data_IF_691758773884
#
_entry.id   IF_691758773884
#
_cell.length_a   1.000
_cell.length_b   1.000
_cell.length_c   1.000
_cell.angle_alpha   90.00
_cell.angle_beta   90.00
_cell.angle_gamma   90.00
#
_symmetry.space_group_name_H-M   'P 1'
#
loop_
_entity.id
_entity.type
_entity.pdbx_description
1 polymer ?
#
# COMPACT_ATOMS: atom_id res chain seq x y z
N UNK A 1 19.03 11.77 -37.96
CA UNK A 1 19.16 10.58 -37.03
C UNK A 1 18.71 10.72 -35.45
N UNK A 2 17.68 10.73 -35.12
CA UNK A 2 17.69 11.97 -33.91
C UNK A 2 18.31 10.90 -32.69
N UNK A 3 19.16 11.65 -31.62
CA UNK A 3 19.91 10.90 -31.13
C UNK A 3 19.61 10.18 -29.63
N UNK A 4 19.08 8.90 -29.86
CA UNK A 4 18.15 8.34 -28.85
C UNK A 4 17.97 8.89 -27.12
N UNK A 5 19.70 9.29 -26.87
CA UNK A 5 19.79 10.07 -25.74
C UNK A 5 18.97 10.97 -24.82
N UNK A 6 19.46 11.88 -26.53
CA UNK A 6 19.20 13.58 -26.11
C UNK A 6 17.20 13.54 -26.39
N UNK A 7 16.57 12.50 -26.65
CA UNK A 7 15.19 12.30 -26.85
C UNK A 7 14.67 11.56 -25.01
N UNK A 8 15.44 10.60 -24.67
CA UNK A 8 15.03 9.95 -23.71
C UNK A 8 15.35 10.81 -22.32
N UNK A 9 16.25 11.72 -22.14
CA UNK A 9 16.41 12.92 -21.30
C UNK A 9 15.28 13.83 -21.35
N UNK A 10 14.88 14.55 -22.25
CA UNK A 10 14.26 15.63 -22.85
C UNK A 10 12.24 14.79 -22.75
N UNK A 11 12.25 13.74 -22.72
CA UNK A 11 11.09 12.68 -22.14
C UNK A 11 10.97 12.94 -20.47
N UNK A 12 12.25 12.08 -19.61
CA UNK A 12 12.25 11.99 -18.33
C UNK A 12 11.69 13.55 -17.86
N UNK A 13 13.08 14.47 -18.58
CA UNK A 13 12.80 16.00 -17.85
C UNK A 13 11.01 16.26 -18.04
N UNK A 14 10.48 16.77 -19.11
CA UNK A 14 9.25 16.74 -19.12
C UNK A 14 8.27 16.10 -18.02
N UNK A 15 8.03 15.05 -18.45
CA UNK A 15 7.07 14.05 -17.48
C UNK A 15 8.14 14.68 -15.99
N UNK A 16 9.22 14.99 -15.46
CA UNK A 16 9.38 15.07 -14.07
C UNK A 16 9.13 16.72 -13.74
N UNK A 17 8.94 17.73 -14.42
CA UNK A 17 8.13 18.88 -14.52
C UNK A 17 6.93 18.98 -14.71
N UNK A 18 5.52 18.02 -15.47
CA UNK A 18 4.21 17.78 -15.69
C UNK A 18 3.91 17.47 -14.36
N UNK A 19 4.86 16.76 -13.65
CA UNK A 19 3.50 16.39 -12.73
C UNK A 19 3.82 17.14 -11.21
N UNK A 20 2.88 17.71 -10.75
CA UNK A 20 2.63 18.46 -9.35
C UNK A 20 3.07 17.27 -8.42
N UNK A 21 3.96 17.98 -7.20
CA UNK A 21 4.21 17.85 -5.93
C UNK A 21 2.39 17.15 -4.94
N UNK A 22 2.09 16.02 -4.78
CA UNK A 22 1.33 15.92 -4.22
C UNK A 22 1.59 16.01 -2.70
N UNK A 23 0.43 17.40 -2.41
CA UNK A 23 0.67 17.96 -1.27
C UNK A 23 0.01 16.65 0.05
N UNK A 24 0.60 17.20 1.23
CA UNK A 24 -0.39 16.09 2.35
C UNK A 24 -1.31 16.73 2.80
N UNK A 25 -2.27 15.48 3.06
CA UNK A 25 -3.70 16.28 3.55
C UNK A 25 -3.62 17.56 4.91
N UNK A 26 -4.19 17.77 4.73
CA UNK A 26 -4.20 19.18 6.30
C UNK A 26 -4.93 18.54 7.25
N UNK A 27 -3.59 17.85 8.47
CA UNK A 27 -3.99 17.17 9.59
C UNK A 27 -4.31 18.86 10.55
N UNK A 28 -5.09 18.34 11.49
CA UNK A 28 -5.15 19.66 13.04
C UNK A 28 -5.32 18.66 14.50
N UNK A 29 -4.87 19.30 15.35
CA UNK A 29 -4.57 18.83 16.71
C UNK A 29 -5.86 18.50 17.32
N UNK A 30 -6.12 17.54 17.20
CA UNK A 30 -7.33 16.68 18.23
C UNK A 30 -7.29 16.71 19.87
N UNK A 31 -7.84 17.32 20.89
CA UNK A 31 -7.08 17.61 21.93
C UNK A 31 -8.58 16.43 22.77
N UNK A 32 -9.70 15.53 22.30
CA UNK A 32 -10.11 14.56 22.71
C UNK A 32 -9.71 13.51 22.75
N UNK A 33 -9.27 12.23 23.35
CA UNK A 33 -9.18 10.81 23.12
C UNK A 33 -10.54 10.34 22.82
N UNK A 34 -10.57 9.46 21.98
CA UNK A 34 -11.32 8.56 21.88
C UNK A 34 -11.73 7.32 22.71
N UNK A 35 -12.66 6.93 23.07
CA UNK A 35 -12.56 5.64 23.51
C UNK A 35 -11.97 4.78 22.44
N UNK A 36 -11.48 3.24 22.69
CA UNK A 36 -10.88 2.49 22.31
C UNK A 36 -12.04 1.11 22.30
N UNK A 37 -12.00 0.46 21.64
CA UNK A 37 -12.65 -0.92 21.59
C UNK A 37 -11.51 -1.94 20.93
N UNK A 38 -11.70 -3.37 21.29
CA UNK A 38 -10.13 -3.80 20.78
C UNK A 38 -11.28 -4.81 19.57
N UNK A 39 -9.58 -5.32 18.50
CA UNK A 39 -10.09 -6.14 17.26
C UNK A 39 -11.12 -7.34 17.73
N UNK A 40 -10.22 -7.63 18.77
CA UNK A 40 -11.11 -9.07 19.59
C UNK A 40 -12.77 -8.81 19.79
N UNK A 41 -13.15 -7.65 20.30
CA UNK A 41 -14.35 -7.47 20.77
C UNK A 41 -15.06 -6.90 19.55
N UNK A 42 -14.34 -6.45 17.88
CA UNK A 42 -15.22 -6.29 17.07
C UNK A 42 -15.35 -7.28 16.43
N UNK A 43 -14.94 -8.57 16.28
CA UNK A 43 -14.87 -9.76 15.79
C UNK A 43 -15.61 -10.85 16.67
N UNK A 44 -15.60 -10.60 18.27
CA UNK A 44 -16.74 -10.79 18.97
C UNK A 44 -18.32 -10.86 18.72
N UNK A 45 -18.15 -9.31 17.94
CA UNK A 45 -19.65 -8.02 17.60
C UNK A 45 -19.78 -8.52 16.15
N UNK A 46 -19.07 -9.73 14.97
CA UNK A 46 -19.44 -10.22 13.80
C UNK A 46 -19.22 -8.55 12.90
N UNK A 47 -18.43 -7.49 13.70
CA UNK A 47 -18.39 -6.55 12.98
C UNK A 47 -16.78 -6.49 12.28
N UNK A 48 -16.17 -7.57 12.55
CA UNK A 48 -14.51 -8.08 11.86
C UNK A 48 -14.94 -9.53 11.35
N UNK A 49 -14.45 -10.04 10.48
CA UNK A 49 -13.51 -11.54 10.88
C UNK A 49 -12.26 -11.28 10.24
N UNK A 50 -11.50 -12.31 10.87
CA UNK A 50 -9.63 -12.18 10.41
C UNK A 50 -9.53 -13.59 10.02
N UNK A 51 -9.24 -13.75 8.96
CA UNK A 51 -8.72 -15.13 7.88
C UNK A 51 -6.96 -14.99 7.85
N UNK A 52 -6.61 -16.55 7.84
CA UNK A 52 -5.47 -16.94 7.29
C UNK A 52 -5.45 -18.04 6.30
N UNK A 53 -4.90 -18.07 5.46
CA UNK A 53 -4.71 -19.09 4.62
C UNK A 53 -3.56 -19.82 4.63
N UNK A 54 -3.84 -21.48 4.43
CA UNK A 54 -2.34 -22.39 4.81
C UNK A 54 -1.23 -22.15 4.20
N UNK A 55 -0.61 -22.58 4.19
CA UNK A 55 1.30 -22.43 3.41
C UNK A 55 1.09 -23.32 2.40
N UNK A 56 -0.24 -24.16 2.31
CA UNK A 56 0.07 -25.18 0.95
C UNK A 56 -1.34 -24.74 -0.12
N UNK A 57 -1.46 -23.38 0.49
CA UNK A 57 -1.79 -22.67 -0.78
C UNK A 57 -1.37 -22.06 -2.10
N UNK A 58 -0.07 -21.60 -1.46
CA UNK A 58 1.15 -21.81 -2.49
C UNK A 58 1.98 -22.50 -3.17
N UNK A 59 1.66 -24.03 -2.80
CA UNK A 59 2.70 -25.22 -3.09
C UNK A 59 1.84 -25.98 -4.19
N UNK A 60 0.66 -25.62 -4.85
CA UNK A 60 0.10 -26.17 -5.81
C UNK A 60 0.42 -26.03 -7.14
N UNK A 61 0.21 -26.83 -8.41
CA UNK A 61 0.15 -26.01 -9.52
C UNK A 61 -1.08 -25.40 -9.59
N UNK A 62 -1.35 -24.09 -9.10
CA UNK A 62 -2.89 -23.67 -9.29
C UNK A 62 -2.35 -22.22 -9.89
N UNK A 63 -3.57 -22.15 -11.01
CA UNK A 63 -3.26 -20.66 -11.63
C UNK A 63 -3.79 -19.38 -11.18
N UNK A 64 -4.58 -19.30 -10.00
CA UNK A 64 -5.10 -18.15 -9.45
C UNK A 64 -4.26 -16.84 -9.06
N UNK A 65 -4.90 -16.08 -9.44
CA UNK A 65 -3.64 -14.89 -8.58
C UNK A 65 -3.60 -14.84 -7.29
N UNK A 66 -2.68 -14.52 -6.73
CA UNK A 66 -2.25 -14.64 -5.24
C UNK A 66 -1.35 -13.40 -4.38
N UNK A 67 -1.99 -12.89 -3.34
CA UNK A 67 -1.63 -11.83 -2.73
C UNK A 67 -0.59 -12.46 -1.74
N UNK A 68 0.98 -11.92 -2.15
CA UNK A 68 2.51 -12.51 -1.18
C UNK A 68 2.52 -10.76 -0.62
N UNK A 69 3.22 -11.23 0.55
CA UNK A 69 3.70 -10.55 1.45
C UNK A 69 4.35 -9.36 0.84
N UNK A 70 5.36 -9.80 0.01
CA UNK A 70 5.95 -8.78 -0.98
C UNK A 70 5.18 -7.88 -1.30
N UNK A 71 3.99 -7.98 -1.59
CA UNK A 71 3.06 -7.54 -2.64
C UNK A 71 2.71 -6.39 -1.76
N UNK A 72 1.63 -7.12 -0.36
CA UNK A 72 1.51 -5.73 0.36
C UNK A 72 2.08 -4.88 0.89
N UNK A 73 3.44 -5.50 0.92
CA UNK A 73 4.90 -4.60 1.27
C UNK A 73 4.99 -3.28 -0.04
N UNK A 74 4.72 -3.84 -0.85
CA UNK A 74 5.55 -3.11 -2.23
C UNK A 74 3.79 -2.11 -2.59
N UNK A 75 2.62 -2.53 -1.62
CA UNK A 75 1.31 -2.00 -2.43
C UNK A 75 0.77 -2.14 -3.99
N UNK A 76 1.22 -3.87 -4.27
CA UNK A 76 0.97 -3.90 -5.48
C UNK A 76 -0.09 -4.85 -5.97
N UNK A 77 -0.59 -5.36 -7.09
CA UNK A 77 -1.29 -6.44 -7.48
C UNK A 77 -0.65 -7.58 -7.14
N UNK A 78 -0.95 -8.68 -6.86
CA UNK A 78 -0.97 -9.90 -6.41
C UNK A 78 0.09 -10.21 -7.85
N UNK A 79 1.34 -10.73 -7.17
CA UNK A 79 2.49 -11.73 -7.96
C UNK A 79 2.79 -13.05 -8.38
N UNK A 80 2.14 -14.02 -7.49
CA UNK A 80 2.21 -15.12 -7.36
C UNK A 80 0.66 -16.06 -7.44
N UNK A 81 0.70 -17.09 -8.01
CA UNK A 81 -0.08 -17.73 -8.29
C UNK A 81 -0.66 -18.26 -7.27
N UNK A 82 -1.77 -19.30 -6.78
CA UNK A 82 -2.07 -20.58 -5.62
C UNK A 82 -3.36 -21.27 -6.53
N UNK A 83 -3.53 -22.12 -5.78
CA UNK A 83 -4.34 -22.99 -5.53
C UNK A 83 -5.88 -22.67 -4.96
N UNK A 84 -6.54 -22.61 -5.33
CA UNK A 84 -7.85 -22.30 -4.79
C UNK A 84 -8.79 -23.37 -4.52
N UNK A 85 -8.71 -24.41 -4.88
CA UNK A 85 -9.52 -25.59 -4.40
C UNK A 85 -8.42 -25.97 -3.10
N UNK A 86 -7.63 -25.97 -1.97
CA UNK A 86 -7.33 -25.85 -1.14
C UNK A 86 -7.99 -25.65 -0.27
N UNK A 87 -8.08 -26.54 0.70
CA UNK A 87 -9.25 -26.16 1.90
C UNK A 87 -8.66 -25.23 2.84
N UNK A 88 -9.51 -24.49 3.38
CA UNK A 88 -8.99 -22.80 3.97
C UNK A 88 -8.21 -21.89 2.97
N UNK A 89 -7.99 -22.07 1.51
CA UNK A 89 -7.80 -21.31 0.83
C UNK A 89 -8.96 -19.86 1.20
N UNK A 90 -8.72 -18.56 1.05
CA UNK A 90 -9.39 -17.39 1.39
C UNK A 90 -9.29 -16.62 0.20
N UNK A 91 -10.26 -16.45 -0.51
CA UNK A 91 -10.86 -15.61 -1.72
C UNK A 91 -10.39 -13.79 -0.69
N UNK A 92 -9.60 -13.08 -1.24
CA UNK A 92 -9.61 -11.41 -0.58
C UNK A 92 -10.76 -10.79 -1.85
N UNK A 93 -11.52 -10.02 -1.42
CA UNK A 93 -12.74 -9.00 -1.52
C UNK A 93 -11.89 -7.68 -1.38
N UNK A 94 -12.17 -7.00 -2.39
CA UNK A 94 -12.22 -4.95 -2.48
C UNK A 94 -12.68 -4.73 -0.81
N UNK A 95 -12.14 -3.92 -0.11
CA UNK A 95 -12.06 -3.48 0.96
C UNK A 95 -11.73 -4.61 1.93
N UNK A 96 -11.23 -5.59 2.02
CA UNK A 96 -10.45 -6.28 2.76
C UNK A 96 -9.05 -5.79 3.28
N UNK A 97 -9.01 -6.03 4.41
CA UNK A 97 -7.41 -5.18 5.32
C UNK A 97 -6.19 -6.28 5.18
N UNK A 98 -5.00 -6.45 4.31
CA UNK A 98 -4.19 -7.25 4.27
C UNK A 98 -2.91 -7.08 5.23
N UNK A 99 -2.75 -7.75 6.48
CA UNK A 99 -1.84 -7.44 7.35
C UNK A 99 -0.63 -9.01 7.54
N UNK A 100 0.85 -8.06 7.02
CA UNK A 100 1.59 -8.74 7.44
C UNK A 100 2.96 -8.02 8.95
N UNK A 101 2.49 -9.12 9.21
CA UNK A 101 3.37 -9.13 11.07
C UNK A 101 4.89 -9.28 10.49
N UNK A 102 5.65 -9.01 12.06
CA UNK A 102 7.17 -9.14 12.13
C UNK A 102 8.07 -8.38 11.62
N UNK A 103 9.13 -8.22 11.31
CA UNK A 103 10.60 -7.41 11.45
C UNK A 103 10.16 -6.44 10.23
N UNK A 104 9.20 -6.65 9.15
CA UNK A 104 8.72 -5.67 8.16
C UNK A 104 7.35 -5.59 7.57
N UNK A 105 6.63 -5.01 8.84
CA UNK A 105 5.19 -4.82 8.76
C UNK A 105 4.57 -4.29 7.55
N UNK A 106 3.31 -4.30 7.64
CA UNK A 106 2.96 -3.44 6.41
C UNK A 106 1.03 -4.02 6.60
N UNK A 107 0.48 -2.89 6.27
CA UNK A 107 -0.93 -3.22 5.74
C UNK A 107 -1.33 -2.45 4.55
N UNK A 108 -2.24 -2.72 4.56
CA UNK A 108 -2.76 -2.42 2.72
C UNK A 108 -4.66 -3.16 2.02
N UNK A 109 -5.32 -2.22 1.89
CA UNK A 109 -6.52 -2.02 1.59
C UNK A 109 -6.59 -3.02 0.29
N UNK A 110 -6.88 -3.95 -0.08
CA UNK A 110 -6.91 -4.52 -1.25
C UNK A 110 -8.47 -3.43 -2.04
N UNK A 111 -7.69 -3.55 -3.07
CA UNK A 111 -8.83 -3.00 -4.41
C UNK A 111 -8.86 -4.41 -5.29
N UNK A 112 -8.62 -5.45 -5.81
CA UNK A 112 -9.13 -5.98 -5.78
C UNK A 112 -9.85 -7.48 -5.99
N UNK A 113 -11.18 -7.77 -6.05
CA UNK A 113 -11.69 -9.30 -5.78
C UNK A 113 -11.03 -10.19 -6.70
N UNK A 114 -11.23 -11.74 -6.45
CA UNK A 114 -10.95 -12.82 -6.67
C UNK A 114 -9.59 -13.19 -6.60
N UNK A 115 -8.70 -12.53 -6.15
CA UNK A 115 -7.05 -12.64 -5.26
C UNK A 115 -7.29 -13.65 -4.53
N UNK A 116 -6.03 -14.50 -4.26
CA UNK A 116 -6.27 -15.52 -3.21
C UNK A 116 -5.08 -15.04 -2.32
N UNK A 117 -5.61 -15.25 -0.61
CA UNK A 117 -4.39 -14.64 0.22
C UNK A 117 -3.09 -15.94 0.08
N UNK A 118 -2.20 -14.94 0.51
CA UNK A 118 -1.13 -15.96 0.51
C UNK A 118 -0.70 -16.22 2.16
N UNK A 119 0.27 -17.43 2.11
CA UNK A 119 0.46 -17.56 3.90
C UNK A 119 1.55 -16.52 4.31
N UNK A 120 1.26 -16.53 6.11
CA UNK A 120 1.82 -15.53 6.39
C UNK A 120 1.24 -14.03 6.66
N UNK A 121 0.43 -13.77 5.82
CA UNK A 121 -0.93 -12.60 5.82
C UNK A 121 -1.76 -12.94 6.76
N UNK A 122 -2.28 -11.82 7.53
CA UNK A 122 -3.58 -11.80 8.33
C UNK A 122 -4.80 -11.08 7.06
N UNK A 123 -6.02 -11.57 7.00
CA UNK A 123 -7.13 -10.62 6.28
C UNK A 123 -8.39 -10.12 7.17
N UNK A 124 -8.20 -8.88 7.44
CA UNK A 124 -8.97 -8.47 8.37
C UNK A 124 -10.16 -7.86 7.14
N UNK A 125 -11.29 -8.63 7.25
CA UNK A 125 -12.76 -8.05 6.63
C UNK A 125 -13.83 -7.63 7.73
N UNK A 126 -13.99 -6.23 7.32
CA UNK A 126 -14.68 -5.49 7.81
C UNK A 126 -15.74 -5.46 7.23
N UNK A 127 -17.43 -5.06 8.19
CA UNK A 127 -19.15 -5.08 7.44
C UNK A 127 -18.27 -3.46 6.39
N UNK A 128 -18.78 -2.72 5.43
CA UNK A 128 -18.45 -1.52 4.85
C UNK A 128 -19.22 -0.81 5.64
N UNK A 129 -21.04 -1.14 6.81
CA UNK A 129 -21.48 -0.01 6.94
C UNK A 129 -21.71 -0.20 8.90
N UNK A 130 -20.22 -0.51 8.83
CA UNK A 130 -19.81 -0.52 10.51
C UNK A 130 -18.20 0.20 10.62
N UNK A 131 -17.38 -0.58 9.99
CA UNK A 131 -15.85 0.16 10.19
C UNK A 131 -15.60 0.50 8.34
N UNK A 132 -14.66 1.26 8.19
CA UNK A 132 -14.71 2.06 6.83
C UNK A 132 -13.16 1.69 6.74
N UNK A 133 -12.78 0.93 5.13
CA UNK A 133 -11.72 -0.04 5.25
C UNK A 133 -10.47 0.68 4.88
N UNK A 134 -9.98 2.51 4.79
CA UNK A 134 -9.18 2.61 5.01
C UNK A 134 -9.04 3.47 6.27
N UNK A 135 -9.68 3.72 7.11
CA UNK A 135 -9.33 3.82 8.71
C UNK A 135 -9.05 3.10 9.11
N UNK A 136 -9.56 1.32 9.19
CA UNK A 136 -9.32 0.32 9.77
C UNK A 136 -7.57 0.19 9.87
N UNK A 137 -7.37 0.23 7.83
CA UNK A 137 -6.20 0.23 7.44
C UNK A 137 -4.78 0.85 8.68
N UNK A 138 -4.84 2.23 8.50
CA UNK A 138 -4.42 3.16 9.10
C UNK A 138 -3.95 3.18 10.65
N UNK A 139 -5.33 2.18 11.03
CA UNK A 139 -4.97 1.96 12.65
C UNK A 139 -4.30 1.05 13.13
N UNK A 140 -4.49 -0.08 12.01
CA UNK A 140 -3.82 -1.41 12.31
C UNK A 140 -2.05 -1.48 11.70
N UNK A 141 -2.25 -0.47 10.71
CA UNK A 141 -0.72 0.41 10.52
C UNK A 141 -0.15 1.00 11.45
N UNK A 142 -0.63 1.53 12.18
CA UNK A 142 0.18 2.45 13.28
C UNK A 142 0.41 1.19 14.39
N UNK A 143 -0.46 0.70 14.77
CA UNK A 143 -0.53 -0.26 15.95
C UNK A 143 0.63 -1.70 15.33
N UNK A 144 0.80 -2.29 13.77
CA UNK A 144 2.31 -2.96 13.83
C UNK A 144 3.67 -2.30 13.85
N UNK A 145 3.54 -0.83 13.44
CA UNK A 145 4.90 0.03 13.65
C UNK A 145 5.37 0.24 15.14
N UNK A 146 4.34 -0.43 16.39
CA UNK A 146 4.70 0.55 17.93
C UNK A 146 5.30 -0.63 17.99
N UNK A 147 5.82 -1.84 17.71
CA UNK A 147 6.33 -3.00 18.32
C UNK A 147 5.23 -4.46 17.54
N UNK A 148 5.78 -5.90 18.53
CA UNK A 148 5.73 -7.20 18.41
C UNK A 148 3.84 -7.24 18.91
N UNK A 149 2.85 -7.18 18.07
CA UNK A 149 1.09 -6.81 17.85
C UNK A 149 1.05 -8.30 18.31
N UNK A 150 -0.29 -8.33 19.00
CA UNK A 150 -1.16 -9.54 18.86
C UNK A 150 -2.71 -8.76 17.98
N UNK A 151 -2.79 -9.59 16.88
CA UNK A 151 -3.83 -7.99 16.00
C UNK A 151 -5.28 -8.50 16.64
N UNK A 152 -5.21 -8.96 17.65
CA UNK A 152 -6.54 -9.14 18.52
C UNK A 152 -6.75 -8.33 19.41
N UNK A 153 -5.50 -7.67 19.85
CA UNK A 153 -5.25 -6.79 21.15
C UNK A 153 -5.29 -5.37 20.54
N UNK A 154 -5.39 -5.23 19.42
CA UNK A 154 -4.91 -3.64 18.89
C UNK A 154 -6.87 -2.43 19.60
N UNK A 155 -6.16 -1.52 19.68
CA UNK A 155 -7.21 -1.06 19.80
C UNK A 155 -7.48 -0.06 18.84
N UNK A 156 -9.07 -0.08 18.56
CA UNK A 156 -9.69 0.42 17.17
C UNK A 156 -10.43 1.81 17.93
N UNK A 157 -10.46 2.72 17.51
CA UNK A 157 -11.46 3.74 18.19
C UNK A 157 -12.79 4.27 17.82
N UNK A 158 -13.26 4.32 18.79
CA UNK A 158 -14.23 4.31 18.92
C UNK A 158 -15.67 5.63 17.90
N UNK A 159 -15.15 5.61 16.96
CA UNK A 159 -15.91 6.95 16.25
C UNK A 159 -17.16 6.40 15.08
N UNK A 160 -17.79 7.51 14.92
CA UNK A 160 -19.20 7.45 13.84
C UNK A 160 -18.49 6.82 12.81
N UNK A 161 -18.85 6.08 11.94
CA UNK A 161 -18.58 6.06 10.25
C UNK A 161 -17.90 6.94 9.51
N UNK A 162 -19.02 7.81 9.63
CA UNK A 162 -18.74 9.34 8.97
C UNK A 162 -17.25 9.81 9.38
N UNK A 163 -17.29 9.99 10.55
CA UNK A 163 -15.39 10.48 10.64
C UNK A 163 -14.24 9.02 10.49
N UNK A 164 -15.25 7.86 11.06
CA UNK A 164 -13.94 6.62 10.21
C UNK A 164 -13.48 6.80 8.73
N UNK A 165 -14.38 7.55 8.09
CA UNK A 165 -14.11 8.22 6.46
C UNK A 165 -13.37 8.90 6.22
N UNK A 166 -13.49 10.49 7.02
CA UNK A 166 -13.05 11.26 7.02
C UNK A 166 -11.74 10.82 7.57
N UNK A 167 -11.54 10.00 8.27
CA UNK A 167 -9.79 9.86 9.04
C UNK A 167 -9.34 8.86 7.96
N UNK A 168 -9.97 7.75 7.58
CA UNK A 168 -9.57 6.69 6.58
C UNK A 168 -9.06 7.89 5.01
N UNK A 169 -9.96 8.67 4.84
CA UNK A 169 -9.47 9.46 3.37
C UNK A 169 -7.95 10.51 3.99
N UNK A 170 -7.81 10.43 5.11
CA UNK A 170 -6.75 11.47 5.25
C UNK A 170 -5.22 10.45 5.39
N UNK A 171 -5.63 9.23 5.91
CA UNK A 171 -4.75 7.78 5.88
C UNK A 171 -4.47 7.74 4.41
N UNK A 172 -5.57 7.35 3.33
CA UNK A 172 -5.45 7.42 2.00
C UNK A 172 -4.57 8.51 1.13
N UNK A 173 -4.93 9.30 1.91
CA UNK A 173 -4.11 10.79 0.75
C UNK A 173 -2.22 10.61 2.00
N UNK A 174 -2.13 9.93 2.75
CA UNK A 174 -0.85 10.13 3.43
C UNK A 174 0.03 9.14 2.29
N UNK A 175 -1.05 8.00 2.19
CA UNK A 175 -0.38 6.94 1.58
C UNK A 175 0.05 7.03 -0.14
N UNK A 176 -1.36 7.52 -0.83
CA UNK A 176 -0.83 8.44 -2.01
C UNK A 176 0.01 9.10 -2.60
N UNK A 177 0.34 10.13 -1.34
CA UNK A 177 1.63 10.57 -1.40
C UNK A 177 3.20 10.06 -1.32
N UNK A 178 3.09 9.36 -0.40
CA UNK A 178 4.33 8.55 -0.54
C UNK A 178 4.50 7.56 -1.00
N UNK A 179 3.62 7.17 -2.38
CA UNK A 179 3.86 6.47 -3.67
C UNK A 179 3.67 7.17 -4.40
N UNK A 180 3.34 8.44 -4.62
CA UNK A 180 3.62 9.48 -5.59
C UNK A 180 5.19 10.04 -5.34
N UNK A 181 6.07 10.12 -4.54
CA UNK A 181 7.11 10.86 -4.07
C UNK A 181 7.84 9.18 -4.43
N UNK A 182 7.46 7.90 -4.10
CA UNK A 182 8.54 6.76 -4.52
C UNK A 182 8.65 6.39 -6.15
N UNK A 183 7.96 6.95 -7.10
CA UNK A 183 7.57 6.95 -8.11
C UNK A 183 8.33 8.48 -9.11
N UNK A 184 8.12 9.57 -8.32
CA UNK A 184 8.99 10.77 -8.41
C UNK A 184 10.55 10.18 -8.07
N UNK A 185 11.05 9.93 -7.09
CA UNK A 185 12.50 9.09 -6.96
C UNK A 185 12.86 8.33 -8.13
N UNK A 186 11.98 7.50 -8.43
CA UNK A 186 12.67 6.50 -9.42
C UNK A 186 12.96 7.53 -11.07
N UNK A 187 11.81 8.04 -11.39
CA UNK A 187 12.20 9.03 -12.30
C UNK A 187 13.34 9.96 -12.15
N UNK A 188 13.58 10.41 -11.71
CA UNK A 188 14.73 11.64 -11.15
C UNK A 188 16.06 10.87 -11.00
N UNK A 189 16.29 9.37 -10.33
CA UNK A 189 17.31 8.61 -10.30
C UNK A 189 17.71 8.20 -12.03
N UNK A 190 16.52 7.69 -12.70
CA UNK A 190 16.43 7.69 -14.09
C UNK A 190 17.42 9.28 -15.07
N UNK A 191 16.49 9.75 -15.19
CA UNK A 191 16.81 11.60 -15.46
C UNK A 191 18.14 11.99 -15.52
N UNK A 192 19.21 11.81 -13.98
CA UNK A 192 20.23 12.03 -13.57
C UNK A 192 21.33 10.79 -14.00
N UNK A 193 20.63 9.38 -13.84
CA UNK A 193 21.65 8.60 -14.90
C UNK A 193 21.60 8.94 -15.85
N UNK A 194 20.45 9.20 -16.94
CA UNK A 194 20.54 9.55 -18.16
C UNK A 194 21.45 10.79 -19.02
N UNK A 195 21.51 12.03 -18.17
CA UNK A 195 21.72 13.16 -18.42
C UNK A 195 23.23 13.01 -17.91
N UNK A 196 23.75 11.96 -17.14
CA UNK A 196 25.45 11.85 -16.50
C UNK A 196 26.25 11.42 -17.81
N UNK A 197 25.52 10.09 -18.12
CA UNK A 197 25.79 9.01 -18.94
C UNK A 197 25.96 9.92 -20.02
N UNK A 198 25.21 11.04 -21.00
CA UNK A 198 25.24 11.43 -22.34
C UNK A 198 25.75 12.54 -22.08
N UNK A 199 26.37 13.12 -20.79
CA UNK A 199 27.25 14.45 -21.05
C UNK A 199 28.58 13.60 -21.18
N UNK A 200 29.08 12.46 -19.91
CA UNK A 200 30.05 12.14 -20.23
C UNK A 200 30.60 11.45 -21.42
N UNK A 201 29.56 10.65 -22.34
CA UNK A 201 29.63 10.53 -23.42
C UNK A 201 30.16 11.58 -24.38
N UNK A 202 29.23 12.67 -24.59
CA UNK A 202 29.20 13.71 -25.46
C UNK A 202 27.93 13.77 -26.23
N UNK A 203 27.11 12.77 -25.93
CA UNK A 203 25.78 12.93 -26.44
C UNK A 203 24.87 13.80 -26.64
N UNK A 204 25.03 14.17 -24.92
CA UNK A 204 24.77 15.63 -24.48
C UNK A 204 25.57 16.45 -24.32
N UNK A 205 25.01 17.78 -24.42
CA UNK A 205 25.79 19.10 -24.14
C UNK A 205 24.18 19.95 -23.09
N UNK A 206 25.35 21.22 -22.02
CA UNK A 206 24.54 22.11 -22.13
C UNK A 206 23.37 22.67 -23.39
N UNK A 207 22.26 23.07 -22.85
CA UNK A 207 21.58 24.09 -23.97
C UNK A 207 21.88 25.12 -24.08
N UNK A 208 22.48 25.83 -22.88
CA UNK A 208 23.09 27.07 -22.40
C UNK A 208 24.48 26.82 -22.26
N UNK A 209 25.60 27.25 -22.92
CA UNK A 209 26.81 28.10 -22.69
C UNK A 209 26.57 29.33 -23.05
N UNK A 210 26.25 30.33 -22.10
CA UNK A 210 26.60 31.59 -22.62
C UNK A 210 28.49 31.51 -21.78
N UNK A 211 29.36 32.02 -22.50
CA UNK A 211 30.26 32.49 -22.24
C UNK A 211 30.50 32.86 -20.63
#
# INVERSE_FOLDING_TARGET
MKDPAAHEYSELRTALLEHPVVAPPPLATETVAHETISVEDLVAADALSVYEAPPTVGLGDGNVPMLSAKDVRLRRAASRTGDGSVAGAVVVSAGDVAVVMGAEPAVHVCVEDGVLLGAGIHLVRGQATIIDPDFLAGVLLAAVEDGPLDLYRVPVPRVPLAEQRRIGAAFRQLWEMEEAWQRRRGTIEQLVGTGVRGLASGELRPATVDE
#
